data_IF_515193072048
#
_entry.id   IF_515193072048
#
_cell.length_a   1.000
_cell.length_b   1.000
_cell.length_c   1.000
_cell.angle_alpha   90.00
_cell.angle_beta   90.00
_cell.angle_gamma   90.00
#
_symmetry.space_group_name_H-M   'P 1'
#
loop_
_entity.id
_entity.type
_entity.pdbx_description
1 polymer ?
#
# COMPACT_ATOMS: atom_id res chain seq x y z
N UNK A 1 29.34 11.81 9.43
CA UNK A 1 28.52 12.57 9.00
C UNK A 1 27.36 12.06 8.43
N UNK A 2 25.84 12.64 8.76
CA UNK A 2 24.45 12.48 8.64
C UNK A 2 24.69 11.99 6.79
N UNK A 3 23.82 10.82 6.67
CA UNK A 3 23.75 10.95 5.73
C UNK A 3 22.46 11.05 5.01
N UNK A 4 22.68 11.91 3.98
CA UNK A 4 21.14 12.48 3.59
C UNK A 4 20.33 11.43 2.84
N UNK A 5 19.32 10.64 3.39
CA UNK A 5 18.36 10.52 2.87
C UNK A 5 17.05 11.10 2.38
N UNK A 6 16.54 10.73 0.89
CA UNK A 6 15.63 11.63 0.86
C UNK A 6 14.17 10.98 0.52
N UNK A 7 13.33 11.24 0.93
CA UNK A 7 11.86 11.27 0.61
C UNK A 7 11.02 11.73 -0.47
N UNK A 8 10.64 10.96 -1.71
CA UNK A 8 9.99 12.05 -2.84
C UNK A 8 9.04 11.45 -3.03
N UNK A 9 8.14 11.85 -3.89
CA UNK A 9 6.59 11.61 -4.58
C UNK A 9 7.68 10.48 -5.88
N UNK A 10 7.45 9.36 -6.44
CA UNK A 10 8.01 8.75 -8.03
C UNK A 10 7.60 9.19 -8.97
N UNK A 11 7.82 9.41 -9.87
CA UNK A 11 7.56 9.52 -11.25
C UNK A 11 7.93 8.09 -12.18
N UNK A 12 7.64 8.47 -13.20
CA UNK A 12 7.84 7.63 -14.50
C UNK A 12 9.85 7.26 -14.96
N UNK A 13 10.19 8.50 -14.36
CA UNK A 13 11.61 8.41 -14.56
C UNK A 13 12.83 7.57 -13.84
N UNK A 14 11.61 7.13 -12.54
CA UNK A 14 12.38 6.45 -10.85
C UNK A 14 11.72 5.03 -11.31
N UNK A 15 11.48 4.51 -12.40
CA UNK A 15 10.92 2.96 -12.63
C UNK A 15 12.01 2.32 -12.74
N UNK A 16 13.64 2.84 -13.27
CA UNK A 16 14.60 1.68 -13.21
C UNK A 16 15.11 1.88 -12.12
N UNK A 17 15.09 2.72 -10.85
CA UNK A 17 15.79 2.80 -9.64
C UNK A 17 14.70 1.76 -9.16
N UNK A 18 13.63 2.10 -9.22
CA UNK A 18 12.34 0.66 -8.22
C UNK A 18 12.77 -0.99 -9.23
N UNK A 19 13.04 -0.93 -10.09
CA UNK A 19 13.36 -1.88 -11.03
C UNK A 19 15.20 -2.82 -10.51
N UNK A 20 15.70 -2.01 -9.82
CA UNK A 20 17.16 -1.94 -9.66
C UNK A 20 17.01 -2.77 -8.08
N UNK A 21 15.89 -2.81 -7.23
CA UNK A 21 15.62 -2.87 -5.84
C UNK A 21 16.07 -4.60 -5.96
N UNK A 22 16.55 -4.87 -4.99
CA UNK A 22 16.80 -6.68 -4.79
C UNK A 22 15.54 -6.65 -3.75
N UNK A 23 14.08 -6.69 -3.70
CA UNK A 23 13.02 -6.82 -3.30
C UNK A 23 12.93 -8.30 -2.43
N UNK A 24 13.67 -9.22 -3.36
CA UNK A 24 12.93 -11.13 -3.28
C UNK A 24 11.95 -11.37 -3.64
N UNK A 25 10.87 -10.35 -4.36
CA UNK A 25 9.36 -10.75 -5.08
C UNK A 25 9.87 -11.61 -6.28
N UNK A 26 9.59 -12.50 -6.50
CA UNK A 26 10.23 -12.89 -8.05
C UNK A 26 8.93 -12.29 -8.92
N UNK A 27 7.56 -12.01 -8.85
CA UNK A 27 6.07 -11.31 -9.30
C UNK A 27 5.75 -9.96 -8.41
N UNK A 28 6.54 -8.74 -8.75
CA UNK A 28 6.23 -7.54 -8.04
C UNK A 28 5.47 -6.99 -8.61
N UNK A 29 3.59 -6.61 -8.14
CA UNK A 29 3.37 -6.22 -9.17
C UNK A 29 3.29 -4.82 -9.09
N UNK A 30 4.07 -4.24 -7.98
CA UNK A 30 4.21 -2.74 -8.10
C UNK A 30 5.32 -2.30 -9.29
N UNK A 31 5.94 -3.16 -9.79
CA UNK A 31 6.43 -3.03 -10.35
C UNK A 31 6.29 -3.06 -11.97
N UNK A 32 5.10 -4.06 -11.90
CA UNK A 32 3.96 -4.07 -13.11
C UNK A 32 3.40 -3.44 -13.50
N UNK A 33 2.55 -3.01 -12.11
CA UNK A 33 1.46 -1.65 -12.42
C UNK A 33 2.43 -0.39 -12.21
N UNK A 34 3.37 -0.30 -12.25
CA UNK A 34 3.98 1.22 -11.65
C UNK A 34 3.54 2.45 -12.46
N UNK A 35 3.30 2.10 -14.00
CA UNK A 35 2.73 3.35 -14.84
C UNK A 35 0.93 3.72 -14.27
N UNK A 36 0.56 2.83 -13.56
CA UNK A 36 -1.31 2.76 -13.41
C UNK A 36 -1.09 3.35 -11.66
N UNK A 37 0.14 3.59 -11.20
CA UNK A 37 0.04 3.63 -10.15
C UNK A 37 0.42 5.04 -9.67
N UNK A 38 1.40 5.76 -10.41
CA UNK A 38 1.69 7.15 -10.61
C UNK A 38 0.84 7.87 -11.23
N UNK A 39 0.12 7.67 -11.98
CA UNK A 39 -0.87 7.86 -12.89
C UNK A 39 -2.57 7.97 -11.97
N UNK A 40 -2.35 7.75 -10.95
CA UNK A 40 -3.48 7.84 -10.59
C UNK A 40 -3.76 8.80 -9.66
N UNK A 41 -4.97 9.68 -9.46
CA UNK A 41 -5.76 10.49 -8.80
C UNK A 41 -5.87 10.05 -7.06
N UNK A 42 -5.85 8.53 -7.03
CA UNK A 42 -6.29 7.70 -5.91
C UNK A 42 -5.22 7.20 -5.29
N UNK A 43 -3.77 6.93 -5.60
CA UNK A 43 -2.95 6.77 -5.39
C UNK A 43 -1.77 7.57 -5.56
N UNK A 44 -0.73 7.26 -4.78
CA UNK A 44 0.82 8.00 -4.27
C UNK A 44 1.35 7.03 -4.01
N UNK A 45 2.81 7.14 -4.71
CA UNK A 45 4.01 6.40 -4.74
C UNK A 45 4.78 7.02 -4.27
N UNK A 46 5.80 6.68 -3.38
CA UNK A 46 7.29 7.37 -2.86
C UNK A 46 7.91 6.40 -2.68
N UNK A 47 9.49 6.98 -3.23
CA UNK A 47 10.69 6.47 -2.97
C UNK A 47 11.66 6.88 -1.88
N UNK A 48 12.22 6.25 -0.88
CA UNK A 48 13.38 6.73 0.20
C UNK A 48 14.76 6.27 -0.81
N UNK A 49 15.74 7.51 -1.09
CA UNK A 49 16.53 7.29 -2.15
C UNK A 49 17.75 7.74 -1.08
N UNK A 50 18.90 7.08 -1.09
CA UNK A 50 20.05 7.66 -1.32
C UNK A 50 21.54 7.44 -1.82
N UNK A 51 22.31 8.43 -2.11
CA UNK A 51 23.45 7.99 -3.11
C UNK A 51 22.88 7.87 -4.34
N UNK A 52 21.30 8.02 -4.89
CA UNK A 52 20.31 7.88 -6.17
C UNK A 52 20.11 6.43 -6.37
N UNK A 53 20.17 5.56 -5.08
CA UNK A 53 19.87 4.61 -5.21
C UNK A 53 18.36 4.22 -3.99
N UNK A 54 17.24 3.68 -4.94
CA UNK A 54 15.75 3.63 -4.25
C UNK A 54 16.37 2.61 -3.10
N UNK A 55 16.17 3.32 -1.87
CA UNK A 55 16.28 2.21 -0.68
C UNK A 55 14.56 1.20 -0.08
N UNK A 56 13.86 1.97 -0.23
CA UNK A 56 12.76 1.54 0.01
C UNK A 56 11.32 2.22 -1.01
N UNK A 57 10.28 1.37 -0.88
CA UNK A 57 9.09 1.97 -2.14
C UNK A 57 7.73 2.10 -1.26
N UNK A 58 6.87 2.63 -1.18
CA UNK A 58 5.62 2.36 -0.69
C UNK A 58 5.08 3.63 -0.39
N UNK A 59 3.52 4.07 -0.39
CA UNK A 59 2.68 4.75 -0.67
C UNK A 59 1.30 4.20 -0.18
N UNK A 60 0.37 4.92 -0.40
CA UNK A 60 -0.71 5.25 0.34
C UNK A 60 -2.50 5.22 -1.21
N UNK A 61 -3.29 4.80 -0.86
CA UNK A 61 -4.52 4.61 -1.11
C UNK A 61 -5.55 5.23 -0.93
N UNK A 62 -6.40 6.21 -1.01
CA UNK A 62 -7.81 6.91 -1.10
C UNK A 62 -8.83 6.34 -1.13
N UNK A 63 -9.82 6.21 -0.42
CA UNK A 63 -10.95 5.45 -0.38
C UNK A 63 -12.09 6.81 0.31
N UNK A 64 -13.45 6.85 -0.01
CA UNK A 64 -14.37 7.34 0.53
C UNK A 64 -14.04 8.91 0.52
N UNK A 65 -13.75 9.40 -0.82
CA UNK A 65 -13.39 10.90 -1.15
C UNK A 65 -12.51 11.50 -0.54
N UNK A 66 -11.34 10.36 -0.38
CA UNK A 66 -9.77 11.39 0.80
C UNK A 66 -10.40 10.55 2.10
N UNK A 67 -10.91 10.26 2.46
CA UNK A 67 -11.42 10.36 4.21
C UNK A 67 -10.45 9.39 4.80
N UNK A 68 -10.50 8.01 3.74
CA UNK A 68 -9.75 6.91 4.33
C UNK A 68 -8.32 6.64 3.77
N UNK A 69 -7.11 6.92 4.27
CA UNK A 69 -5.78 6.36 3.68
C UNK A 69 -5.37 5.14 3.98
N UNK A 70 -5.38 4.30 2.82
CA UNK A 70 -3.89 2.99 3.04
C UNK A 70 -2.89 2.79 2.87
N UNK A 71 -1.67 2.79 4.03
CA UNK A 71 -0.53 2.56 3.78
C UNK A 71 -0.17 1.31 3.02
N UNK A 72 0.39 1.18 2.25
CA UNK A 72 0.82 -0.22 0.91
C UNK A 72 1.61 0.12 0.27
N UNK A 73 2.27 -1.11 -0.25
CA UNK A 73 2.68 -1.26 -1.43
C UNK A 73 4.24 -1.40 -1.14
N UNK A 74 4.71 -1.23 0.03
CA UNK A 74 6.14 -1.43 1.19
C UNK A 74 6.89 -2.49 0.36
N UNK A 75 8.23 -2.13 0.43
CA UNK A 75 9.41 -2.92 -0.34
C UNK A 75 10.40 -2.02 0.05
N UNK A 76 11.39 -2.91 0.72
CA UNK A 76 12.61 -2.82 0.99
C UNK A 76 13.92 -3.25 0.14
N UNK A 77 14.81 -2.96 -0.02
CA UNK A 77 15.78 -3.54 -0.54
C UNK A 77 16.56 -4.24 0.34
N UNK A 78 16.85 -5.60 0.07
CA UNK A 78 17.32 -6.87 0.63
C UNK A 78 18.86 -6.39 1.34
N UNK A 79 19.35 -5.94 0.40
CA UNK A 79 20.64 -5.32 0.79
C UNK A 79 21.09 -4.16 1.88
N UNK A 80 19.55 -3.32 2.08
CA UNK A 80 19.88 -2.69 3.14
C UNK A 80 18.71 -2.92 4.37
N UNK A 81 18.06 -3.81 4.39
CA UNK A 81 17.17 -4.28 5.39
C UNK A 81 17.92 -4.10 6.95
N UNK A 82 17.13 -3.55 8.21
CA UNK A 82 17.23 -3.50 9.34
C UNK A 82 17.94 -2.11 9.82
N UNK A 83 17.75 -1.23 8.41
CA UNK A 83 18.37 0.42 8.45
C UNK A 83 16.94 1.36 8.94
N UNK A 84 16.04 0.59 9.34
CA UNK A 84 14.46 1.33 9.75
C UNK A 84 13.93 2.42 8.79
N UNK A 85 14.55 1.68 7.10
CA UNK A 85 14.31 2.31 5.99
C UNK A 85 12.78 3.03 6.08
N UNK A 86 11.71 1.51 6.46
CA UNK A 86 10.38 1.52 5.97
C UNK A 86 9.88 2.89 7.00
N UNK A 87 9.90 2.64 7.93
CA UNK A 87 9.72 3.79 9.48
C UNK A 87 10.40 5.53 8.66
N UNK A 88 11.46 5.28 8.12
CA UNK A 88 12.02 6.86 7.43
C UNK A 88 11.35 7.17 6.13
N UNK A 89 10.67 6.38 5.31
CA UNK A 89 9.92 6.13 4.50
C UNK A 89 9.01 7.26 4.46
N UNK A 90 7.67 6.16 5.49
CA UNK A 90 6.61 6.04 5.79
C UNK A 90 6.59 7.86 7.40
N UNK A 91 7.09 7.87 7.17
CA UNK A 91 6.62 8.75 8.68
C UNK A 91 6.67 10.46 8.23
N UNK A 92 7.01 10.96 7.41
CA UNK A 92 7.13 11.88 6.37
C UNK A 92 5.52 11.95 5.67
N UNK A 93 5.37 10.77 5.23
CA UNK A 93 4.07 10.58 4.34
C UNK A 93 2.47 10.54 5.24
N UNK A 94 3.00 9.91 6.63
CA UNK A 94 1.79 10.11 7.45
C UNK A 94 1.93 11.27 8.03
N UNK A 95 2.78 12.30 8.27
CA UNK A 95 2.92 13.00 8.62
C UNK A 95 2.27 14.32 7.53
N UNK A 96 2.17 13.89 6.49
CA UNK A 96 1.38 14.90 5.26
C UNK A 96 0.06 13.98 5.62
N UNK A 97 -0.24 13.22 5.69
CA UNK A 97 -1.91 12.23 5.27
C UNK A 97 -2.36 13.01 7.26
N UNK A 98 -1.62 13.82 7.42
CA UNK A 98 -2.14 14.10 8.91
C UNK A 98 -2.71 15.48 9.15
N UNK A 99 -2.02 16.30 7.82
CA UNK A 99 -2.18 17.44 7.74
C UNK A 99 -3.24 17.43 6.82
N UNK A 100 -3.75 16.72 5.96
CA UNK A 100 -5.17 17.03 5.11
C UNK A 100 -6.06 16.88 5.83
N UNK A 101 -6.70 18.01 6.08
CA UNK A 101 -8.08 17.87 6.62
C UNK A 101 -9.09 17.13 6.06
N UNK A 102 -9.09 16.19 4.98
CA UNK A 102 -10.09 15.48 4.03
C UNK A 102 -10.18 14.43 4.87
N UNK A 103 -8.58 13.97 4.97
CA UNK A 103 -8.02 12.45 5.88
C UNK A 103 -8.51 12.53 7.02
N UNK A 104 -9.79 11.64 7.55
CA UNK A 104 -10.16 11.19 8.92
C UNK A 104 -10.03 10.07 9.54
N UNK A 105 -8.96 9.19 8.97
CA UNK A 105 -8.32 8.12 8.93
C UNK A 105 -7.46 7.48 8.38
N UNK A 106 -5.97 6.76 9.15
CA UNK A 106 -5.21 6.65 8.14
C UNK A 106 -4.67 4.99 8.84
N UNK A 107 -4.71 4.13 7.80
CA UNK A 107 -4.06 2.93 8.32
C UNK A 107 -3.32 1.74 7.18
N UNK A 108 -3.56 0.27 7.67
CA UNK A 108 -2.72 -0.32 6.65
C UNK A 108 -2.75 -1.85 7.12
N UNK A 109 -3.02 -3.05 6.16
CA UNK A 109 -3.22 -4.09 6.66
C UNK A 109 -1.87 -4.73 6.59
N UNK A 110 -1.61 -5.88 7.32
CA UNK A 110 -0.20 -6.76 7.43
C UNK A 110 -0.80 -8.20 8.05
N UNK A 111 0.27 -8.93 7.41
CA UNK A 111 0.11 -10.18 8.11
C UNK A 111 0.00 -10.31 9.55
N UNK A 112 -0.68 -11.36 10.22
CA UNK A 112 -0.37 -11.32 12.10
C UNK A 112 1.05 -11.74 12.23
N UNK A 113 1.49 -12.58 11.61
CA UNK A 113 2.96 -12.73 11.49
C UNK A 113 4.13 -11.81 11.02
N UNK A 114 3.88 -10.99 10.50
CA UNK A 114 4.36 -9.73 9.65
C UNK A 114 4.78 -8.92 10.70
N UNK A 115 6.23 -9.48 11.87
CA UNK A 115 5.97 -8.76 12.43
C UNK A 115 7.01 -6.98 12.56
N UNK A 116 7.97 -7.43 11.66
CA UNK A 116 8.61 -6.03 11.04
C UNK A 116 7.88 -5.10 10.45
N UNK A 117 6.47 -5.55 10.19
CA UNK A 117 5.98 -4.62 9.58
C UNK A 117 4.82 -3.66 11.22
N UNK A 118 4.45 -4.94 11.43
CA UNK A 118 3.82 -4.12 12.65
C UNK A 118 4.36 -3.18 13.53
N UNK A 119 5.88 -3.42 13.54
CA UNK A 119 6.58 -2.63 14.21
C UNK A 119 6.72 -1.14 13.70
N UNK A 120 6.58 -1.34 12.38
CA UNK A 120 7.03 0.05 11.45
C UNK A 120 5.48 0.99 11.76
N UNK A 121 4.73 0.18 11.97
CA UNK A 121 2.84 0.67 12.19
C UNK A 121 2.85 1.46 13.53
N UNK A 122 3.04 0.61 14.57
CA UNK A 122 3.53 1.01 15.63
C UNK A 122 4.38 1.93 15.99
N UNK A 123 5.06 2.30 15.57
CA UNK A 123 6.34 3.60 15.39
C UNK A 123 5.65 4.63 14.71
N UNK A 124 4.96 4.99 13.88
CA UNK A 124 3.85 5.90 13.15
C UNK A 124 2.48 5.66 14.57
N UNK A 125 2.04 5.70 14.96
CA UNK A 125 1.22 5.68 16.03
C UNK A 125 0.18 4.87 15.05
N UNK A 126 0.07 4.07 14.69
CA UNK A 126 -0.93 3.11 13.63
C UNK A 126 -1.16 1.52 14.56
N UNK A 127 -2.08 2.27 15.47
CA UNK A 127 -2.54 1.01 17.04
C UNK A 127 -3.16 -0.46 15.83
N UNK A 128 -2.86 -1.87 16.52
CA UNK A 128 -3.16 -2.81 15.80
C UNK A 128 -4.58 -2.97 16.10
N UNK A 129 -5.52 -2.69 14.76
CA UNK A 129 -6.81 -2.98 14.79
C UNK A 129 -7.48 -4.51 14.76
N UNK A 130 -8.39 -4.88 14.87
CA UNK A 130 -9.19 -6.44 15.25
C UNK A 130 -8.54 -6.97 13.51
N UNK A 131 -8.30 -8.16 14.04
CA UNK A 131 -7.93 -9.72 13.16
C UNK A 131 -9.05 -9.80 11.97
N UNK A 132 -8.56 -10.09 10.89
CA UNK A 132 -9.41 -10.19 9.79
C UNK A 132 -9.32 -11.19 9.32
N UNK A 133 -9.61 -12.43 9.29
CA UNK A 133 -10.05 -13.48 8.81
C UNK A 133 -11.21 -13.60 7.46
N UNK A 134 -9.92 -14.21 6.67
CA UNK A 134 -10.67 -14.48 4.68
C UNK A 134 -10.71 -16.06 5.12
N UNK A 135 -11.91 -16.55 4.50
CA UNK A 135 -12.45 -17.45 4.29
C UNK A 135 -13.16 -17.76 2.91
N UNK A 136 -12.00 -18.47 2.11
CA UNK A 136 -12.35 -18.23 0.64
C UNK A 136 -13.30 -19.88 0.67
N UNK A 137 -14.56 -20.02 0.16
CA UNK A 137 -15.40 -20.71 0.17
C UNK A 137 -15.25 -21.66 -0.62
N UNK A 138 -14.57 -22.90 -1.21
CA UNK A 138 -13.86 -23.74 -1.97
C UNK A 138 -14.83 -24.70 -2.32
N UNK A 139 -15.92 -25.27 -1.73
CA UNK A 139 -17.37 -26.06 -2.03
C UNK A 139 -18.86 -25.01 -1.83
N UNK A 140 -18.84 -24.41 -2.72
CA UNK A 140 -20.14 -23.63 -2.59
C UNK A 140 -21.16 -24.30 -2.83
N UNK A 141 -21.19 -25.46 -3.59
CA UNK A 141 -21.94 -26.73 -3.38
C UNK A 141 -22.54 -27.40 -2.27
N UNK A 142 -22.11 -27.27 -1.39
CA UNK A 142 -22.12 -27.75 0.17
C UNK A 142 -22.68 -27.09 1.21
N UNK A 143 -22.57 -25.53 0.63
CA UNK A 143 -23.69 -24.55 1.56
C UNK A 143 -24.89 -25.07 1.17
N UNK A 144 -25.67 -25.90 2.18
CA UNK A 144 -27.41 -26.05 2.48
C UNK A 144 -27.69 -25.17 3.49
N UNK A 145 -29.53 -24.86 3.50
CA UNK A 145 -29.09 -24.24 4.62
C UNK A 145 -29.43 -22.30 4.21
N UNK A 146 -29.14 -21.96 2.50
CA UNK A 146 -28.93 -20.78 2.71
C UNK A 146 -30.48 -20.71 1.21
N UNK A 147 -30.89 -19.30 1.72
CA UNK A 147 -31.78 -18.84 0.65
C UNK A 147 -31.32 -18.58 -0.65
N UNK A 148 -31.35 -18.87 -1.82
CA UNK A 148 -31.23 -18.10 -3.32
C UNK A 148 -31.13 -16.76 -2.99
N UNK A 149 -29.68 -16.30 -3.34
CA UNK A 149 -30.22 -14.76 -3.15
C UNK A 149 -30.25 -14.38 -4.48
N UNK A 150 -30.47 -13.05 -4.74
CA UNK A 150 -30.95 -12.38 -6.53
C UNK A 150 -29.45 -12.53 -6.94
N UNK A 151 -29.48 -13.43 -8.30
CA UNK A 151 -27.81 -13.60 -9.14
C UNK A 151 -27.61 -12.34 -9.39
N UNK A 152 -26.10 -12.13 -8.64
CA UNK A 152 -25.53 -10.85 -9.65
C UNK A 152 -25.31 -10.71 -10.99
N UNK A 153 -25.81 -10.14 -11.56
CA UNK A 153 -25.88 -9.64 -13.26
C UNK A 153 -24.54 -8.58 -13.07
N UNK A 154 -23.95 -9.14 -14.17
CA UNK A 154 -22.64 -8.25 -14.42
C UNK A 154 -22.75 -6.69 -15.10
N UNK A 155 -22.53 -5.19 -14.09
CA UNK A 155 -22.98 -4.21 -14.75
C UNK A 155 -21.43 -3.75 -15.99
N UNK A 156 -22.07 -4.14 -17.16
CA UNK A 156 -21.15 -3.33 -18.79
C UNK A 156 -20.36 -1.81 -18.86
N UNK A 157 -21.81 -1.23 -18.07
CA UNK A 157 -21.97 -0.22 -18.35
C UNK A 157 -21.53 0.48 -17.35
N UNK A 158 -19.85 1.23 -18.16
CA UNK A 158 -19.23 2.55 -17.31
C UNK A 158 -20.16 4.00 -16.93
N UNK A 159 -21.05 3.70 -16.70
CA UNK A 159 -22.15 5.20 -16.32
C UNK A 159 -22.71 4.56 -15.20
N UNK A 160 -23.22 3.49 -15.08
CA UNK A 160 -23.92 2.56 -13.43
C UNK A 160 -22.58 2.65 -12.68
N UNK A 161 -21.59 1.99 -13.17
CA UNK A 161 -20.05 2.19 -12.03
C UNK A 161 -19.99 2.80 -11.05
N UNK A 162 -20.02 4.02 -11.23
CA UNK A 162 -20.23 5.37 -10.72
C UNK A 162 -20.67 5.85 -9.50
N UNK A 163 -21.91 5.08 -9.01
CA UNK A 163 -22.87 5.56 -7.89
C UNK A 163 -22.95 3.70 -7.05
N UNK A 164 -21.80 2.62 -7.14
CA UNK A 164 -22.08 1.63 -6.15
C UNK A 164 -20.89 1.89 -5.19
#
# INVERSE_FOLDING_TARGET
>A
MEQVMNVKPLTIDDYTALQAMETGIEDDYVVRIFDRLIESETHELFGLFHEGQMLAVGGYSLFGQGKFAMLGRLRSDRRFQMKGNATELLKPIVDQLKRDPRVGWIGANTHLGNLPARRVLDKLGINQGPAIHYLTLKRPDLLSGHTKGPVWNPVNDLQKNAHS
#
